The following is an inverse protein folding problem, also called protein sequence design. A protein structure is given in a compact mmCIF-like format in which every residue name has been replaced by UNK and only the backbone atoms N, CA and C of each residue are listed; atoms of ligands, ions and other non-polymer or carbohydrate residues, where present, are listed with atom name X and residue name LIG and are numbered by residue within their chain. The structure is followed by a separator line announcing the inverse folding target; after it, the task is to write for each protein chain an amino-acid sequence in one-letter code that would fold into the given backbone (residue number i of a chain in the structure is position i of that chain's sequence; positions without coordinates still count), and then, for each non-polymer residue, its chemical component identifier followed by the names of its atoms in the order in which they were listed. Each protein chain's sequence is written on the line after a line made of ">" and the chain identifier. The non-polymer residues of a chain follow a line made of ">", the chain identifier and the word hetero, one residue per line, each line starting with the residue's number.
data_IF_754010062252
#
_entry.id   IF_754010062252
#
_cell.length_a   1.000
_cell.length_b   1.000
_cell.length_c   1.000
_cell.angle_alpha   90.00
_cell.angle_beta   90.00
_cell.angle_gamma   90.00
#
_symmetry.space_group_name_H-M   'P 1'
#
loop_
_entity.id
_entity.type
_entity.pdbx_description
1 polymer ?
#
# COMPACT_ATOMS: atom_id res chain seq x y z
N UNK A 1 -18.67 -11.42 37.29
CA UNK A 1 -19.14 -11.10 36.00
C UNK A 1 -18.49 -11.20 34.94
N UNK A 2 -18.10 -12.24 34.41
CA UNK A 2 -17.20 -13.67 33.47
C UNK A 2 -16.99 -13.43 32.11
N UNK A 3 -17.76 -12.16 31.46
CA UNK A 3 -16.89 -11.80 30.38
C UNK A 3 -16.94 -10.40 30.54
N UNK A 4 -16.01 -9.64 29.99
CA UNK A 4 -15.71 -7.88 29.97
C UNK A 4 -14.82 -7.73 28.40
N UNK A 5 -14.32 -8.56 27.80
CA UNK A 5 -13.52 -8.64 26.01
C UNK A 5 -13.76 -9.60 25.25
N UNK A 6 -13.94 -8.90 24.56
CA UNK A 6 -13.45 -9.63 22.81
C UNK A 6 -12.32 -9.60 22.46
N UNK A 7 -11.55 -10.85 21.96
CA UNK A 7 -10.18 -10.47 21.34
C UNK A 7 -11.05 -10.78 19.78
N UNK A 8 -10.36 -9.98 18.80
CA UNK A 8 -10.57 -10.32 17.64
C UNK A 8 -9.40 -9.95 16.76
N UNK A 9 -9.24 -11.17 16.09
CA UNK A 9 -8.19 -11.00 15.01
C UNK A 9 -8.24 -11.08 13.78
N UNK A 10 -8.45 -9.74 12.61
CA UNK A 10 -8.99 -10.29 10.97
C UNK A 10 -7.48 -9.70 10.22
N UNK A 11 -7.57 -10.69 9.06
CA UNK A 11 -6.44 -10.62 7.71
C UNK A 11 -7.46 -10.37 6.41
N UNK A 12 -6.38 -9.63 6.10
CA UNK A 12 -7.01 -9.52 4.54
C UNK A 12 -6.02 -10.20 3.37
N UNK A 13 -5.67 -11.00 2.87
CA UNK A 13 -4.62 -11.38 2.15
C UNK A 13 -4.54 -11.14 0.74
N UNK A 14 -3.53 -10.69 0.75
CA UNK A 14 -3.05 -10.21 -0.89
C UNK A 14 -1.97 -11.67 -1.63
N UNK A 15 -2.91 -12.30 -2.61
CA UNK A 15 -1.95 -13.42 -2.83
C UNK A 15 -0.57 -13.41 -3.33
N UNK A 16 0.59 -13.51 -2.70
CA UNK A 16 1.76 -13.51 -3.70
C UNK A 16 2.24 -14.97 -4.19
N UNK A 17 3.20 -14.78 -4.45
CA UNK A 17 3.92 -16.05 -5.01
C UNK A 17 4.10 -17.63 -4.53
N UNK A 18 2.17 -18.08 -4.75
CA UNK A 18 1.69 -19.20 -4.20
C UNK A 18 0.14 -19.24 -4.00
N UNK A 19 -0.18 -19.92 -5.00
CA UNK A 19 -1.86 -20.17 -4.83
C UNK A 19 -2.78 -20.01 -4.11
N UNK A 20 -3.99 -19.51 -4.97
CA UNK A 20 -4.93 -19.10 -4.19
C UNK A 20 -5.55 -20.02 -3.64
N UNK A 21 -5.16 -20.54 -2.25
CA UNK A 21 -6.22 -21.35 -1.81
C UNK A 21 -6.27 -20.99 0.14
N UNK A 22 -7.38 -21.70 0.09
CA UNK A 22 -7.95 -21.31 1.56
C UNK A 22 -6.85 -21.07 2.85
N UNK A 23 -6.22 -22.47 2.15
CA UNK A 23 -5.33 -22.58 4.10
C UNK A 23 -4.36 -21.70 4.15
N UNK A 24 -4.11 -20.76 3.16
CA UNK A 24 -2.99 -19.62 2.96
C UNK A 24 -3.82 -18.42 3.47
N UNK A 25 -5.19 -18.61 4.08
CA UNK A 25 -5.85 -17.88 4.99
C UNK A 25 -5.30 -17.40 6.08
N UNK A 26 -4.50 -16.26 6.93
CA UNK A 26 -4.67 -15.87 8.35
C UNK A 26 -6.39 -15.59 9.28
N UNK A 27 -6.25 -15.53 10.51
CA UNK A 27 -5.12 -16.28 11.14
C UNK A 27 -4.62 -17.55 10.86
N UNK A 28 -3.55 -18.24 11.37
CA UNK A 28 -3.35 -19.56 11.67
C UNK A 28 -3.15 -19.32 13.31
N UNK A 29 -3.37 -20.88 13.54
CA UNK A 29 -3.99 -21.54 14.69
C UNK A 29 -2.82 -22.83 15.39
N UNK A 30 -2.20 -22.19 16.32
CA UNK A 30 -1.33 -23.58 16.73
C UNK A 30 -2.45 -24.01 17.90
N UNK A 31 -2.77 -25.11 18.42
CA UNK A 31 -3.34 -25.71 19.12
C UNK A 31 -2.66 -26.52 19.94
N UNK A 32 -3.13 -26.36 21.79
CA UNK A 32 -2.27 -26.71 22.71
C UNK A 32 -3.83 -27.16 23.77
N UNK A 33 -3.14 -28.29 24.45
CA UNK A 33 -4.46 -28.94 25.89
C UNK A 33 -4.20 -27.95 26.63
N UNK A 34 -3.24 -26.46 26.57
CA UNK A 34 -2.66 -26.32 27.87
C UNK A 34 -3.30 -24.64 27.38
N UNK A 35 -4.17 -24.25 27.70
CA UNK A 35 -4.62 -22.68 27.35
C UNK A 35 -3.81 -21.71 26.99
N UNK A 36 -2.69 -21.60 27.77
CA UNK A 36 -1.72 -20.72 27.98
C UNK A 36 -0.67 -20.86 26.68
N UNK A 37 -0.56 -22.09 25.93
CA UNK A 37 0.18 -22.85 24.73
C UNK A 37 -0.58 -22.75 23.66
N UNK A 38 -1.37 -21.96 23.56
CA UNK A 38 -3.08 -22.18 22.45
C UNK A 38 -2.00 -20.44 21.68
N UNK A 39 -2.07 -20.55 20.40
CA UNK A 39 -1.51 -19.30 19.47
C UNK A 39 -1.94 -18.96 18.01
N UNK A 40 -3.26 -17.62 18.06
CA UNK A 40 -3.39 -17.48 17.02
C UNK A 40 -2.57 -16.26 16.61
N UNK A 41 -2.27 -16.52 15.22
CA UNK A 41 -1.20 -15.20 14.45
C UNK A 41 -1.56 -14.66 13.47
N UNK A 42 -1.87 -13.54 12.89
CA UNK A 42 -2.28 -13.09 11.36
C UNK A 42 -1.14 -11.66 11.69
N UNK A 43 -0.61 -11.23 10.40
CA UNK A 43 -0.13 -9.82 10.09
C UNK A 43 0.21 -9.75 8.82
N UNK A 44 0.82 -8.56 8.60
CA UNK A 44 1.07 -8.22 7.03
C UNK A 44 2.93 -8.16 7.56
N UNK A 45 3.67 -9.22 6.45
CA UNK A 45 5.35 -9.52 6.69
C UNK A 45 5.74 -10.15 5.41
N UNK A 46 7.16 -10.33 5.60
CA UNK A 46 7.36 -11.04 4.51
C UNK A 46 8.56 -11.48 5.12
N UNK A 47 8.80 -12.73 5.81
CA UNK A 47 10.24 -13.19 6.77
C UNK A 47 10.86 -14.27 5.48
N UNK A 48 12.29 -13.58 5.36
CA UNK A 48 12.77 -14.10 4.32
C UNK A 48 13.55 -15.14 4.59
N UNK A 49 14.11 -15.78 6.34
CA UNK A 49 14.87 -16.42 6.61
C UNK A 49 13.87 -17.86 7.21
N UNK A 50 12.79 -18.26 6.67
CA UNK A 50 11.84 -19.36 7.21
C UNK A 50 12.44 -20.82 7.50
N UNK A 51 13.74 -20.82 6.70
CA UNK A 51 14.41 -22.13 6.93
C UNK A 51 14.96 -22.36 8.42
N UNK A 52 15.58 -21.03 8.38
CA UNK A 52 16.45 -20.83 9.80
C UNK A 52 15.82 -20.96 10.92
N UNK A 53 14.31 -20.72 11.01
CA UNK A 53 13.43 -20.48 11.75
C UNK A 53 13.25 -21.91 12.10
N UNK A 54 13.05 -22.72 11.25
CA UNK A 54 12.36 -24.33 11.19
C UNK A 54 13.70 -25.25 11.97
N UNK A 55 15.05 -24.87 11.53
CA UNK A 55 16.21 -24.97 11.76
C UNK A 55 16.74 -24.74 13.55
N UNK A 56 16.41 -23.94 13.66
CA UNK A 56 16.24 -23.31 15.16
C UNK A 56 14.96 -23.89 16.48
N UNK A 57 14.13 -24.11 15.76
CA UNK A 57 13.26 -25.32 16.45
C UNK A 57 13.33 -26.62 16.67
N UNK A 58 14.46 -27.17 15.30
CA UNK A 58 14.86 -28.62 14.95
C UNK A 58 13.67 -29.34 14.54
N UNK A 59 13.34 -28.75 13.51
CA UNK A 59 11.83 -29.21 12.41
C UNK A 59 12.22 -28.84 10.54
N UNK A 60 12.03 -30.20 10.35
CA UNK A 60 12.10 -30.58 9.00
C UNK A 60 10.66 -30.04 8.29
N UNK A 61 10.07 -29.01 7.80
CA UNK A 61 8.81 -29.21 7.11
C UNK A 61 8.68 -29.55 6.25
N UNK A 62 7.76 -30.06 5.83
CA UNK A 62 7.56 -31.05 4.08
C UNK A 62 7.65 -29.52 3.29
N UNK A 63 7.42 -29.86 2.05
CA UNK A 63 7.93 -29.01 0.91
C UNK A 63 6.54 -27.96 1.11
N UNK A 64 5.70 -28.28 1.13
CA UNK A 64 4.71 -27.13 0.53
C UNK A 64 4.66 -26.70 1.98
N UNK A 65 4.92 -26.61 3.43
CA UNK A 65 4.67 -26.18 4.32
C UNK A 65 6.07 -24.69 4.46
N UNK A 66 7.30 -25.62 4.15
CA UNK A 66 8.67 -24.67 4.12
C UNK A 66 8.38 -23.43 3.66
N UNK A 67 7.64 -23.16 2.57
CA UNK A 67 7.51 -21.65 2.21
C UNK A 67 6.79 -20.70 2.38
N UNK A 68 6.11 -21.66 3.35
CA UNK A 68 4.86 -20.40 4.13
C UNK A 68 5.84 -19.80 5.29
N UNK A 69 6.42 -18.45 5.41
CA UNK A 69 6.17 -17.62 6.61
C UNK A 69 5.75 -17.62 7.46
N UNK A 70 4.30 -17.63 7.34
CA UNK A 70 3.73 -17.61 8.53
C UNK A 70 3.82 -19.29 9.12
N UNK A 71 3.56 -20.05 8.58
CA UNK A 71 4.39 -21.34 9.07
C UNK A 71 5.29 -21.24 10.00
N UNK A 72 6.31 -20.66 9.57
CA UNK A 72 7.58 -20.84 10.01
C UNK A 72 7.37 -20.12 11.40
N UNK A 73 6.82 -19.11 11.43
CA UNK A 73 6.76 -17.90 12.14
C UNK A 73 5.46 -18.33 13.62
N UNK A 74 4.36 -19.31 13.30
CA UNK A 74 3.61 -19.55 14.22
C UNK A 74 4.65 -20.97 15.33
N UNK A 75 4.99 -21.65 14.37
CA UNK A 75 6.34 -22.72 14.77
C UNK A 75 6.87 -22.23 15.89
N UNK A 76 7.65 -21.45 15.29
CA UNK A 76 8.56 -20.78 16.20
C UNK A 76 8.37 -20.19 17.50
N UNK A 77 6.81 -19.66 17.28
CA UNK A 77 6.62 -18.68 18.55
C UNK A 77 5.80 -19.79 19.36
N UNK A 78 4.89 -20.97 18.66
CA UNK A 78 4.64 -22.24 19.41
C UNK A 78 5.44 -22.28 20.59
N UNK A 79 7.23 -22.55 19.62
CA UNK A 79 7.94 -23.61 20.56
C UNK A 79 8.60 -22.58 21.55
N UNK A 80 8.55 -21.17 21.47
CA UNK A 80 8.65 -20.34 22.61
C UNK A 80 8.18 -20.25 23.63
N UNK A 81 6.71 -20.05 23.19
CA UNK A 81 5.79 -19.90 24.13
C UNK A 81 5.33 -21.04 24.80
N UNK A 82 5.68 -22.63 24.30
CA UNK A 82 5.89 -23.48 25.36
C UNK A 82 6.89 -23.41 26.64
N UNK A 83 7.86 -23.22 26.14
CA UNK A 83 9.26 -22.87 26.95
C UNK A 83 9.28 -22.00 27.46
N UNK A 84 8.52 -21.00 27.67
CA UNK A 84 8.09 -20.28 28.75
C UNK A 84 6.78 -20.15 29.43
N UNK A 85 6.07 -20.82 29.10
CA UNK A 85 5.40 -21.73 30.16
C UNK A 85 5.58 -22.54 30.79
N UNK A 86 6.43 -23.47 30.11
CA UNK A 86 7.22 -24.72 31.51
C UNK A 86 8.06 -24.17 32.58
N UNK A 87 8.58 -22.77 31.94
CA UNK A 87 9.72 -22.24 32.82
C UNK A 87 9.02 -21.37 33.81
N UNK A 88 7.86 -20.73 33.63
CA UNK A 88 6.92 -20.03 34.64
C UNK A 88 5.63 -20.74 34.06
N UNK A 89 5.21 -21.41 34.97
CA UNK A 89 4.02 -22.24 34.58
C UNK A 89 2.92 -20.99 35.49
N UNK A 90 1.52 -20.85 34.77
CA UNK A 90 0.63 -20.22 34.99
C UNK A 90 0.87 -18.32 34.98
N UNK A 91 2.14 -17.72 34.67
CA UNK A 91 2.45 -16.51 34.81
C UNK A 91 3.74 -16.56 33.73
N UNK A 92 2.83 -17.30 32.05
CA UNK A 92 3.44 -16.62 31.22
C UNK A 92 3.64 -15.30 30.69
N UNK A 93 4.62 -14.96 30.55
CA UNK A 93 5.34 -13.45 29.66
C UNK A 93 5.33 -13.46 28.42
N UNK A 94 4.39 -13.25 27.73
CA UNK A 94 4.31 -12.97 26.41
C UNK A 94 5.22 -12.03 26.10
N UNK A 95 5.94 -10.65 26.83
CA UNK A 95 6.86 -10.30 26.14
C UNK A 95 8.30 -10.33 26.11
N UNK A 96 8.58 -11.69 26.83
CA UNK A 96 9.49 -12.24 26.65
C UNK A 96 9.83 -13.63 24.99
N UNK A 97 8.50 -13.72 25.04
CA UNK A 97 8.33 -14.67 23.97
C UNK A 97 8.70 -13.82 23.07
N UNK A 98 8.11 -12.82 22.54
CA UNK A 98 8.51 -11.37 21.79
C UNK A 98 9.90 -11.23 21.67
N UNK A 99 10.23 -10.96 23.01
CA UNK A 99 11.93 -10.71 22.93
C UNK A 99 12.57 -11.84 22.31
N UNK A 100 12.65 -13.12 22.27
CA UNK A 100 13.30 -13.95 21.99
C UNK A 100 13.19 -14.16 20.33
N UNK A 101 11.81 -14.05 20.32
CA UNK A 101 11.20 -13.94 18.81
C UNK A 101 12.04 -13.08 17.96
N UNK A 102 11.59 -12.19 17.95
CA UNK A 102 12.08 -10.68 16.94
C UNK A 102 13.53 -10.82 16.46
N UNK A 103 14.60 -10.95 17.28
CA UNK A 103 15.61 -11.05 16.84
C UNK A 103 15.89 -12.24 15.94
N UNK A 104 14.83 -13.31 16.07
CA UNK A 104 15.27 -14.85 14.90
C UNK A 104 14.40 -14.08 13.73
N UNK A 105 13.85 -12.88 14.09
CA UNK A 105 13.17 -12.73 12.01
C UNK A 105 13.69 -11.70 11.34
N UNK A 106 13.96 -12.49 10.09
CA UNK A 106 14.76 -11.23 9.12
C UNK A 106 13.54 -11.46 7.80
N UNK A 107 13.82 -9.75 7.70
CA UNK A 107 12.50 -9.67 6.96
C UNK A 107 11.76 -7.88 7.95
N UNK A 108 10.55 -7.95 6.74
CA UNK A 108 9.45 -6.73 7.37
C UNK A 108 8.30 -7.30 7.94
N UNK A 109 7.98 -6.57 9.17
CA UNK A 109 6.45 -7.23 9.52
C UNK A 109 6.01 -6.91 10.35
N UNK A 110 5.09 -6.80 10.13
CA UNK A 110 3.92 -6.32 11.58
C UNK A 110 3.20 -7.32 11.69
N UNK A 111 2.52 -8.09 13.07
CA UNK A 111 2.10 -9.37 13.22
C UNK A 111 1.20 -8.85 14.97
N UNK A 112 0.25 -9.27 14.54
CA UNK A 112 -0.85 -9.22 15.45
C UNK A 112 -1.06 -10.90 16.06
N UNK A 113 -1.69 -11.06 17.40
CA UNK A 113 -2.09 -12.42 17.82
C UNK A 113 -2.26 -12.27 19.22
N UNK A 114 -3.43 -13.96 19.22
CA UNK A 114 -3.55 -13.66 20.77
C UNK A 114 -3.07 -15.57 21.58
N UNK A 115 -3.22 -15.35 22.82
CA UNK A 115 -2.94 -16.51 23.12
C UNK A 115 -4.25 -17.47 23.67
N UNK A 116 -4.42 -18.35 24.02
CA UNK A 116 -5.36 -18.82 25.40
C UNK A 116 -6.47 -18.73 25.63
N UNK A 117 -4.65 -17.72 26.52
CA UNK A 117 -5.47 -17.57 27.97
C UNK A 117 -6.19 -16.04 27.99
N UNK A 118 -6.31 -15.26 26.88
CA UNK A 118 -6.63 -13.96 26.40
C UNK A 118 -5.60 -13.04 26.35
N UNK A 119 -4.48 -13.22 26.42
CA UNK A 119 -3.52 -12.24 25.79
C UNK A 119 -3.62 -11.83 24.48
N UNK A 120 -3.64 -10.33 24.16
CA UNK A 120 -3.81 -9.84 23.07
C UNK A 120 -2.35 -9.06 22.73
N UNK A 121 -1.89 -8.89 21.62
CA UNK A 121 -0.29 -8.63 21.40
C UNK A 121 -0.49 -8.25 20.11
N UNK A 122 0.29 -7.33 19.46
CA UNK A 122 0.99 -6.77 18.23
C UNK A 122 2.25 -6.30 18.31
N UNK A 123 3.35 -6.88 17.34
CA UNK A 123 4.54 -6.21 17.84
C UNK A 123 5.40 -5.86 16.05
N UNK A 124 6.29 -4.82 15.78
CA UNK A 124 6.98 -4.57 14.76
C UNK A 124 8.06 -4.90 14.66
N UNK A 125 8.56 -5.00 13.33
CA UNK A 125 10.05 -4.88 12.74
C UNK A 125 10.51 -4.05 13.50
N UNK A 126 12.37 -4.09 13.74
CA UNK A 126 13.08 -3.28 14.04
C UNK A 126 13.39 -2.38 13.28
N UNK A 127 13.29 -2.40 11.58
CA UNK A 127 13.20 -1.54 10.76
C UNK A 127 12.19 -0.59 10.58
N UNK A 128 11.16 -0.60 11.00
CA UNK A 128 9.74 -0.25 10.86
C UNK A 128 9.55 -0.21 9.53
N UNK A 129 9.69 -1.18 8.84
CA UNK A 129 9.64 -1.33 7.38
C UNK A 129 7.88 -1.26 6.93
N UNK A 130 7.28 -2.59 8.05
CA UNK A 130 5.71 -2.42 7.77
C UNK A 130 5.06 -1.79 8.56
N UNK A 131 3.74 -0.99 8.23
CA UNK A 131 3.93 0.31 8.71
C UNK A 131 2.61 -0.27 9.87
N UNK A 132 2.29 -0.12 10.97
CA UNK A 132 1.70 -0.28 12.17
C UNK A 132 1.01 0.95 12.84
N UNK A 133 -0.14 1.16 13.16
CA UNK A 133 -0.75 2.11 14.09
C UNK A 133 -2.00 1.45 15.14
N UNK A 134 -2.02 2.32 16.08
CA UNK A 134 -2.80 1.84 17.22
C UNK A 134 -3.60 3.04 17.78
N UNK A 135 -4.90 2.84 18.30
CA UNK A 135 -5.52 3.67 19.13
C UNK A 135 -6.44 2.88 20.27
N UNK A 136 -6.13 3.44 21.56
CA UNK A 136 -6.64 3.05 22.94
C UNK A 136 -7.40 4.03 23.62
N UNK A 137 -8.69 3.85 23.75
CA UNK A 137 -9.54 4.16 24.92
C UNK A 137 -9.71 3.48 26.11
N UNK A 138 -11.03 4.21 26.91
CA UNK A 138 -11.83 3.41 28.03
C UNK A 138 -12.28 2.00 27.39
N UNK A 139 -12.51 1.78 26.41
CA UNK A 139 -13.31 0.58 25.95
C UNK A 139 -12.66 0.00 25.05
N UNK A 140 -11.53 -0.01 23.80
CA UNK A 140 -11.69 -0.15 22.92
C UNK A 140 -9.88 -0.21 22.98
N UNK A 141 -8.99 -1.73 22.77
CA UNK A 141 -7.49 -1.74 22.42
C UNK A 141 -7.59 -1.64 20.81
N UNK A 142 -7.28 -1.22 19.69
CA UNK A 142 -7.11 -1.55 18.74
C UNK A 142 -5.95 -1.07 17.61
N UNK A 143 -5.20 -1.98 16.96
CA UNK A 143 -4.03 -2.05 16.11
C UNK A 143 -4.52 -2.36 15.09
N UNK A 144 -3.96 -1.65 13.62
CA UNK A 144 -3.94 -2.05 12.19
C UNK A 144 -2.80 -1.67 11.57
N UNK A 145 -2.81 -2.18 10.28
CA UNK A 145 -1.77 -1.71 9.31
C UNK A 145 -1.91 -0.46 8.48
N UNK A 146 -2.53 0.28 8.57
CA UNK A 146 -3.01 1.67 8.17
C UNK A 146 -3.65 2.31 9.19
N UNK A 147 -3.41 3.44 9.35
CA UNK A 147 -3.67 5.00 9.98
C UNK A 147 -5.39 4.86 9.69
N UNK A 148 -5.69 4.90 8.47
CA UNK A 148 -7.11 5.44 8.06
C UNK A 148 -8.48 3.97 8.34
N UNK A 149 -7.60 3.11 8.21
CA UNK A 149 -8.93 2.19 8.64
C UNK A 149 -9.29 2.06 10.61
N UNK A 150 -8.46 2.55 11.37
CA UNK A 150 -9.09 2.74 12.71
C UNK A 150 -9.75 4.11 12.42
N UNK A 151 -9.28 5.42 11.70
CA UNK A 151 -10.17 6.53 11.94
C UNK A 151 -11.35 6.32 11.65
N UNK A 152 -11.58 5.97 10.13
CA UNK A 152 -13.01 5.23 9.78
C UNK A 152 -13.68 4.66 10.87
N UNK A 153 -12.81 3.20 11.26
CA UNK A 153 -14.24 2.92 12.05
C UNK A 153 -14.47 3.04 13.16
N UNK A 154 -13.55 4.19 14.14
CA UNK A 154 -13.84 4.63 15.27
C UNK A 154 -14.27 6.57 15.62
N UNK A 155 -14.31 6.47 14.59
CA UNK A 155 -14.57 8.07 14.06
C UNK A 155 -13.28 9.09 15.28
N UNK A 156 -12.24 8.69 14.97
CA UNK A 156 -11.32 9.65 15.52
C UNK A 156 -10.29 10.69 15.21
N UNK A 157 -10.10 11.29 15.48
CA UNK A 157 -8.96 12.72 14.69
C UNK A 157 -7.38 12.00 14.63
N UNK A 158 -6.65 12.02 13.40
CA UNK A 158 -5.34 11.94 13.54
C UNK A 158 -4.45 11.73 14.73
N UNK A 159 -4.96 12.66 15.24
CA UNK A 159 -3.42 12.66 16.58
C UNK A 159 -4.07 11.83 17.46
N UNK A 160 -5.00 10.85 17.59
CA UNK A 160 -5.62 10.07 18.63
C UNK A 160 -5.04 8.60 18.01
N UNK A 161 -4.50 8.43 16.38
CA UNK A 161 -4.05 7.10 15.68
C UNK A 161 -2.81 7.35 15.95
N UNK A 162 -1.72 6.33 17.25
CA UNK A 162 -0.33 6.63 17.22
C UNK A 162 -0.17 5.24 16.39
N UNK A 163 1.17 5.84 15.99
CA UNK A 163 2.50 4.86 14.97
C UNK A 163 3.20 3.87 16.25
N UNK A 164 2.79 2.71 16.18
CA UNK A 164 4.07 1.97 17.05
C UNK A 164 5.50 1.81 15.94
N UNK A 165 5.97 2.31 17.63
CA UNK A 165 7.36 2.46 17.19
C UNK A 165 8.15 1.27 16.40
N UNK A 166 9.46 1.38 15.76
CA UNK A 166 10.08 0.04 15.23
C UNK A 166 10.42 -0.76 16.71
N UNK A 167 10.69 -2.08 16.63
CA UNK A 167 11.13 -2.95 17.81
C UNK A 167 10.00 -2.96 19.24
N UNK A 168 8.58 -1.64 18.76
CA UNK A 168 8.04 -2.24 20.15
C UNK A 168 7.04 -2.91 19.50
N UNK A 169 5.99 -3.31 21.08
CA UNK A 169 4.74 -4.36 20.93
C UNK A 169 4.04 -3.76 21.50
N UNK A 170 2.72 -4.23 21.84
CA UNK A 170 1.63 -3.56 22.32
C UNK A 170 0.96 -4.58 22.51
N UNK A 171 0.90 -4.71 24.15
CA UNK A 171 0.37 -6.40 24.76
C UNK A 171 -0.66 -5.65 25.27
N UNK A 172 -2.01 -6.21 25.28
CA UNK A 172 -3.01 -6.70 26.32
C UNK A 172 -3.10 -7.94 27.01
N UNK A 173 -3.35 -7.61 28.51
CA UNK A 173 -3.35 -8.77 28.81
C UNK A 173 -4.67 -9.58 29.56
N UNK A 174 -5.24 -10.21 30.00
CA UNK A 174 -6.67 -10.59 30.45
C UNK A 174 -7.03 -10.12 31.68
N UNK A 175 -6.30 -9.33 32.10
CA UNK A 175 -7.31 -8.08 33.47
C UNK A 175 -7.73 -6.82 32.27
N UNK A 176 -7.35 -6.70 31.37
CA UNK A 176 -7.49 -5.94 30.33
C UNK A 176 -6.32 -4.04 30.64
N UNK A 177 -4.98 -5.01 31.13
CA UNK A 177 -4.15 -4.04 31.56
C UNK A 177 -3.04 -3.80 30.29
N UNK A 178 -2.80 -2.96 30.26
CA UNK A 178 -2.22 -2.52 28.63
C UNK A 178 -0.25 -2.29 28.67
N UNK A 179 0.46 -2.99 27.66
CA UNK A 179 1.69 -2.83 27.68
C UNK A 179 2.42 -2.13 26.41
N UNK A 180 2.68 -1.04 26.44
CA UNK A 180 3.82 -0.53 25.26
C UNK A 180 5.12 -0.73 25.83
N UNK A 181 5.82 -1.59 25.34
CA UNK A 181 7.22 -1.94 25.39
C UNK A 181 8.10 -1.89 23.88
N UNK A 182 8.91 -1.49 24.27
CA UNK A 182 10.19 -1.64 23.31
C UNK A 182 10.69 -3.03 23.78
N UNK A 183 10.48 -4.03 22.76
CA UNK A 183 10.69 -5.50 23.27
C UNK A 183 12.31 -5.66 22.24
N UNK A 184 12.36 -4.74 21.49
CA UNK A 184 14.54 -4.74 20.59
C UNK A 184 14.67 -3.11 20.13
N UNK A 185 15.87 -3.25 20.69
CA UNK A 185 16.06 -2.12 20.21
C UNK A 185 16.38 -1.66 18.72
N UNK A 186 15.63 -0.21 18.57
CA UNK A 186 14.78 0.22 17.36
C UNK A 186 16.20 0.23 16.43
N UNK A 187 16.38 -0.01 15.20
CA UNK A 187 18.07 -0.04 14.02
C UNK A 187 16.51 1.12 13.19
N UNK A 188 17.67 1.79 12.19
CA UNK A 188 17.69 2.34 10.93
C UNK A 188 16.41 2.30 10.47
N UNK A 189 15.94 3.47 10.16
CA UNK A 189 14.34 2.95 9.52
C UNK A 189 14.95 3.00 8.32
N UNK A 190 13.70 1.57 7.71
CA UNK A 190 13.92 1.55 6.06
C UNK A 190 12.50 1.39 6.06
N UNK A 191 11.42 2.28 6.28
CA UNK A 191 10.15 2.38 5.99
C UNK A 191 10.10 2.22 4.38
N UNK A 192 8.68 1.05 4.09
CA UNK A 192 8.69 0.48 2.71
C UNK A 192 8.28 1.59 2.18
N UNK A 193 8.72 1.91 0.73
CA UNK A 193 8.59 3.27 -0.03
C UNK A 193 7.16 3.47 -0.82
N UNK A 194 6.82 1.49 -1.25
CA UNK A 194 5.94 1.03 -2.04
C UNK A 194 4.61 1.41 -0.86
N UNK A 195 4.85 1.36 -0.16
CA UNK A 195 3.48 1.78 0.67
C UNK A 195 2.88 2.88 0.31
N UNK A 196 3.89 4.40 0.42
CA UNK A 196 3.55 5.58 -0.29
C UNK A 196 3.10 5.81 -1.62
N UNK A 197 4.04 5.05 -2.47
CA UNK A 197 3.71 5.07 -3.71
C UNK A 197 2.43 4.51 -4.36
N UNK A 198 1.87 3.60 -3.47
CA UNK A 198 0.75 2.40 -4.26
C UNK A 198 0.00 1.92 -3.05
N UNK A 199 0.45 1.03 -2.57
CA UNK A 199 -0.36 0.18 -1.38
C UNK A 199 -0.94 0.77 -0.60
N UNK A 200 -0.55 1.75 0.40
CA UNK A 200 -1.27 2.42 1.38
C UNK A 200 -2.31 3.51 0.66
N UNK A 201 -3.47 3.65 1.59
CA UNK A 201 -4.71 4.21 0.99
C UNK A 201 -4.60 5.64 0.68
N UNK A 202 -4.52 6.03 -0.35
CA UNK A 202 -4.23 7.66 -1.02
C UNK A 202 -5.15 8.85 0.12
N UNK A 203 -6.24 8.23 0.75
CA UNK A 203 -7.15 9.52 1.95
C UNK A 203 -5.79 9.59 3.46
N UNK A 204 -4.53 8.95 3.25
CA UNK A 204 -4.20 9.61 4.54
C UNK A 204 -3.61 10.57 3.93
N UNK A 205 -3.30 11.63 4.87
CA UNK A 205 -3.07 13.38 4.71
C UNK A 205 -2.04 12.93 3.99
N UNK A 206 -0.62 12.39 5.03
CA UNK A 206 0.63 12.57 4.41
C UNK A 206 1.26 11.64 3.30
N UNK A 207 0.52 10.89 2.71
CA UNK A 207 0.19 9.93 1.66
C UNK A 207 -0.54 10.82 0.52
N UNK A 208 -1.25 11.31 0.69
CA UNK A 208 -1.69 12.64 -0.39
C UNK A 208 -0.85 13.43 -0.91
N UNK A 209 -0.56 14.13 0.29
CA UNK A 209 0.89 14.91 0.28
C UNK A 209 1.87 14.26 -0.69
N UNK A 210 2.60 13.84 -0.45
CA UNK A 210 3.73 13.05 -0.93
C UNK A 210 3.21 12.52 -2.46
N UNK A 211 1.91 12.52 -2.61
CA UNK A 211 1.75 11.70 -4.13
C UNK A 211 1.09 12.71 -4.92
N UNK A 212 1.09 13.60 -4.26
CA UNK A 212 1.15 15.01 -5.19
C UNK A 212 2.43 15.89 -5.43
N UNK A 213 3.13 15.64 -4.22
CA UNK A 213 4.22 16.13 -4.58
C UNK A 213 5.08 15.33 -5.58
N UNK A 214 5.13 14.11 -5.86
CA UNK A 214 5.44 13.59 -6.76
C UNK A 214 5.48 13.64 -7.91
N UNK A 215 4.30 13.86 -8.26
CA UNK A 215 3.36 14.14 -9.26
C UNK A 215 4.04 15.80 -10.19
N UNK A 216 4.20 16.36 -9.01
CA UNK A 216 4.35 17.28 -9.33
C UNK A 216 6.02 17.67 -9.49
N UNK A 217 6.70 16.77 -9.12
CA UNK A 217 8.40 16.89 -9.86
C UNK A 217 8.60 16.62 -10.90
N UNK A 218 7.38 15.47 -11.77
CA UNK A 218 7.36 15.10 -13.11
C UNK A 218 7.04 16.17 -13.42
N UNK A 219 6.44 17.31 -13.51
CA UNK A 219 6.15 18.25 -14.41
C UNK A 219 7.29 18.89 -15.79
N UNK A 220 8.14 19.14 -15.00
CA UNK A 220 9.32 19.42 -15.62
C UNK A 220 9.98 18.61 -16.80
N UNK A 221 10.65 17.20 -16.30
CA UNK A 221 10.34 16.44 -17.51
C UNK A 221 9.47 16.48 -17.90
N UNK A 222 7.94 16.54 -17.80
CA UNK A 222 6.88 16.23 -18.75
C UNK A 222 7.46 17.68 -19.96
N UNK A 223 7.02 18.44 -19.25
CA UNK A 223 7.31 19.78 -20.06
C UNK A 223 8.58 19.58 -21.63
N UNK A 224 9.53 19.05 -20.84
CA UNK A 224 10.20 18.44 -22.03
C UNK A 224 9.94 18.06 -23.05
N UNK A 225 9.56 16.66 -22.09
CA UNK A 225 9.12 15.41 -23.13
C UNK A 225 8.24 16.15 -24.77
N UNK A 226 7.61 16.92 -24.37
CA UNK A 226 6.53 17.73 -25.26
C UNK A 226 6.93 18.85 -25.86
N UNK A 227 7.98 19.11 -26.12
CA UNK A 227 9.25 20.40 -26.11
C UNK A 227 8.42 21.50 -25.90
N UNK A 228 7.24 22.12 -24.64
CA UNK A 228 6.70 22.89 -24.06
C UNK A 228 4.87 23.26 -24.93
N UNK A 229 4.68 22.04 -25.64
CA UNK A 229 3.56 22.57 -26.36
C UNK A 229 2.37 21.95 -25.79
N UNK A 230 1.84 22.67 -24.89
CA UNK A 230 0.75 22.61 -23.99
C UNK A 230 -0.42 22.73 -24.75
N UNK A 231 -0.83 23.12 -25.93
CA UNK A 231 -1.32 23.68 -26.80
C UNK A 231 -2.34 22.08 -27.60
N UNK A 232 -1.24 21.43 -27.43
CA UNK A 232 -1.37 20.21 -28.47
C UNK A 232 -1.27 18.79 -27.56
N UNK A 233 -1.24 19.40 -26.36
CA UNK A 233 -0.96 17.91 -25.23
C UNK A 233 -2.57 18.22 -24.33
N UNK A 234 -3.09 16.23 -24.41
CA UNK A 234 -3.83 16.34 -23.52
C UNK A 234 -2.87 15.39 -22.35
N UNK A 235 -3.42 15.70 -20.83
CA UNK A 235 -2.92 15.40 -19.92
C UNK A 235 -4.16 14.63 -19.54
N UNK A 236 -3.89 12.73 -18.80
CA UNK A 236 -4.75 11.94 -18.30
C UNK A 236 -4.30 11.21 -17.59
N UNK A 237 -4.53 10.19 -17.08
CA UNK A 237 -4.27 9.36 -15.74
C UNK A 237 -4.63 7.73 -15.64
N UNK A 238 -4.03 6.44 -15.52
CA UNK A 238 -4.40 5.47 -14.70
C UNK A 238 -5.47 5.29 -14.25
N UNK A 239 -6.84 5.27 -13.93
CA UNK A 239 -7.30 4.89 -13.25
C UNK A 239 -6.59 3.85 -12.20
N UNK A 240 -6.86 3.91 -9.96
CA UNK A 240 -7.37 4.46 -10.26
C UNK A 240 -6.16 5.73 -9.29
N UNK A 241 -5.32 4.78 -8.74
CA UNK A 241 -4.24 5.22 -7.91
C UNK A 241 -3.45 6.55 -8.63
N UNK A 242 -3.29 6.49 -9.50
CA UNK A 242 -2.22 7.32 -10.33
C UNK A 242 -2.92 9.02 -10.18
N UNK A 243 -4.72 8.68 -10.06
CA UNK A 243 -5.17 10.34 -9.49
C UNK A 243 -4.55 11.35 -8.97
N UNK A 244 -3.79 11.29 -8.08
CA UNK A 244 -3.38 11.99 -6.89
C UNK A 244 -1.97 12.58 -7.01
N UNK A 245 -1.08 11.17 -7.97
CA UNK A 245 0.10 12.36 -8.54
C UNK A 245 -0.41 13.13 -9.93
N UNK A 246 -1.55 12.77 -10.61
CA UNK A 246 -1.89 13.30 -11.58
C UNK A 246 -2.30 14.87 -11.17
N UNK A 247 -2.96 14.57 -10.49
CA UNK A 247 -3.17 16.81 -9.67
C UNK A 247 -1.65 17.31 -9.48
N UNK A 248 -1.20 16.72 -9.21
CA UNK A 248 0.13 17.13 -8.49
C UNK A 248 0.98 17.50 -9.65
N UNK A 249 1.47 16.85 -11.11
CA UNK A 249 1.55 17.16 -11.89
C UNK A 249 0.90 17.87 -12.89
N UNK A 250 -0.59 18.26 -12.92
CA UNK A 250 -1.24 19.50 -13.50
C UNK A 250 -1.02 20.64 -12.65
N UNK A 251 -0.90 20.55 -11.19
CA UNK A 251 -0.22 21.61 -10.65
C UNK A 251 1.22 22.54 -11.11
N UNK A 252 1.99 21.43 -11.57
CA UNK A 252 3.32 21.97 -12.17
C UNK A 252 2.88 22.40 -13.69
N UNK A 253 2.02 22.00 -14.74
CA UNK A 253 2.04 22.34 -15.90
C UNK A 253 0.77 23.82 -16.05
N UNK A 254 -0.01 23.98 -14.89
CA UNK A 254 -0.51 25.17 -14.56
C UNK A 254 0.21 26.56 -14.40
N UNK A 255 1.09 26.42 -13.11
CA UNK A 255 2.52 26.76 -12.43
C UNK A 255 3.31 27.78 -13.73
N UNK A 256 3.70 26.70 -14.61
CA UNK A 256 4.49 26.63 -16.51
C UNK A 256 3.78 28.05 -17.00
N UNK A 257 2.17 26.93 -17.25
CA UNK A 257 1.49 28.00 -18.11
C UNK A 257 1.12 29.66 -17.11
N UNK A 258 0.92 29.48 -16.26
CA UNK A 258 0.84 31.17 -15.92
C UNK A 258 2.12 31.84 -15.71
N UNK A 259 2.84 30.96 -15.68
CA UNK A 259 4.89 31.99 -16.10
C UNK A 259 4.56 32.53 -17.60
N UNK A 260 4.05 31.40 -18.21
CA UNK A 260 4.32 31.84 -19.71
C UNK A 260 3.15 33.17 -20.14
N UNK A 261 2.32 33.01 -19.61
CA UNK A 261 0.79 34.11 -19.63
C UNK A 261 1.58 35.19 -18.83
N UNK A 262 1.83 35.49 -17.59
CA UNK A 262 2.51 37.01 -17.71
C UNK A 262 3.45 37.32 -18.03
N UNK A 263 4.82 36.53 -18.77
CA UNK A 263 6.09 36.82 -19.33
C UNK A 263 5.38 37.25 -20.82
N UNK A 264 4.30 36.77 -21.47
CA UNK A 264 3.34 37.24 -22.75
C UNK A 264 2.95 38.08 -22.79
N UNK A 265 2.21 38.78 -21.47
CA UNK A 265 1.40 39.80 -20.96
C UNK A 265 1.91 41.18 -20.92
N UNK A 266 3.31 41.18 -20.44
CA UNK A 266 4.50 41.92 -19.98
C UNK A 266 5.15 42.18 -21.39
N UNK A 267 5.19 41.11 -22.15
CA UNK A 267 6.18 41.65 -23.47
C UNK A 267 4.92 42.60 -24.59
N UNK A 268 3.26 42.54 -24.65
CA UNK A 268 2.83 43.65 -25.16
C UNK A 268 2.52 44.71 -24.74
N UNK A 269 3.60 45.24 -23.78
CA UNK A 269 4.12 46.63 -23.34
C UNK A 269 2.75 47.50 -23.42
N UNK A 270 1.09 46.71 -22.81
CA UNK A 270 -0.09 47.28 -22.87
C UNK A 270 -0.56 47.32 -24.41
N UNK A 271 -0.10 47.00 -25.25
CA UNK A 271 -0.40 46.93 -26.51
C UNK A 271 -1.21 45.43 -26.55
N UNK A 272 -2.66 45.74 -26.14
CA UNK A 272 -3.71 44.62 -26.00
C UNK A 272 -4.93 45.32 -25.80
N UNK A 273 -6.16 44.62 -26.67
CA UNK A 273 -7.57 44.91 -26.24
C UNK A 273 -8.17 43.67 -25.70
N UNK A 274 -9.13 44.02 -25.23
CA UNK A 274 -9.70 42.98 -24.21
C UNK A 274 -9.93 41.46 -24.78
N UNK A 275 -10.02 41.55 -25.99
CA UNK A 275 -10.56 40.11 -26.81
C UNK A 275 -9.11 39.72 -26.74
N UNK A 276 -8.27 40.16 -27.18
CA UNK A 276 -6.14 39.42 -27.25
C UNK A 276 -6.08 39.17 -25.38
N UNK A 277 -6.63 40.23 -24.76
CA UNK A 277 -6.23 39.84 -23.34
C UNK A 277 -7.46 38.59 -22.59
N UNK A 278 -7.90 38.57 -22.65
CA UNK A 278 -8.99 37.52 -22.55
C UNK A 278 -9.03 35.75 -23.23
N UNK A 279 -8.41 36.01 -24.57
CA UNK A 279 -7.85 34.88 -25.25
C UNK A 279 -6.26 34.33 -24.16
N UNK A 280 -5.48 35.25 -24.22
CA UNK A 280 -4.66 34.67 -23.18
C UNK A 280 -4.99 33.82 -21.74
N UNK A 281 -5.85 34.83 -21.21
CA UNK A 281 -6.51 34.46 -19.63
C UNK A 281 -7.15 33.76 -19.78
N UNK A 282 -7.47 32.98 -20.49
CA UNK A 282 -8.75 31.54 -20.88
C UNK A 282 -7.98 30.68 -21.71
N UNK A 283 -6.47 30.40 -21.43
CA UNK A 283 -5.41 29.60 -22.17
C UNK A 283 -5.89 28.77 -20.85
N UNK A 284 -6.30 26.96 -21.01
CA UNK A 284 -6.11 26.34 -19.82
C UNK A 284 -5.47 25.12 -20.48
N UNK A 285 -5.07 24.06 -19.78
CA UNK A 285 -4.23 22.64 -19.77
C UNK A 285 -5.54 22.20 -20.15
N UNK A 286 -5.58 21.16 -21.34
CA UNK A 286 -6.23 20.21 -21.97
C UNK A 286 -6.35 18.96 -20.96
N UNK A 287 -7.39 18.65 -20.35
CA UNK A 287 -7.25 17.81 -19.13
C UNK A 287 -8.92 17.04 -19.83
N UNK A 288 -8.52 15.45 -19.98
CA UNK A 288 -9.51 14.75 -20.41
C UNK A 288 -9.93 13.19 -19.79
N UNK A 289 -10.14 12.47 -19.31
CA UNK A 289 -10.47 11.43 -18.31
C UNK A 289 -10.38 10.09 -20.01
N UNK A 290 -9.03 9.73 -20.14
CA UNK A 290 -9.14 8.69 -21.83
C UNK A 290 -9.51 7.24 -20.91
N UNK A 291 -8.73 6.80 -20.16
CA UNK A 291 -8.47 5.84 -19.51
C UNK A 291 -9.67 5.50 -18.37
N UNK A 292 -11.06 4.55 -18.96
CA UNK A 292 -11.81 3.87 -17.86
C UNK A 292 -11.45 2.85 -17.39
N UNK A 293 -11.35 2.38 -15.94
CA UNK A 293 -11.57 0.85 -15.30
C UNK A 293 -12.64 0.94 -15.04
N UNK A 294 -13.45 -0.23 -15.74
CA UNK A 294 -14.64 -0.71 -15.36
C UNK A 294 -14.45 -2.28 -14.98
N UNK A 295 -14.38 -2.26 -14.01
CA UNK A 295 -14.33 -3.84 -13.18
C UNK A 295 -15.16 -4.63 -12.70
N UNK A 296 -16.38 -4.16 -13.55
CA UNK A 296 -18.02 -4.97 -13.03
C UNK A 296 -18.08 -5.74 -14.64
N UNK A 297 -17.51 -6.84 -14.63
CA UNK A 297 -17.60 -7.86 -15.60
C UNK A 297 -17.46 -9.02 -14.51
N UNK A 298 -19.39 -9.37 -14.22
CA UNK A 298 -19.85 -10.42 -13.88
C UNK A 298 -20.04 -11.51 -15.21
N UNK A 299 -18.81 -12.33 -15.20
CA UNK A 299 -18.52 -13.47 -16.24
C UNK A 299 -19.34 -14.26 -16.07
N UNK A 300 -20.85 -14.72 -16.58
CA UNK A 300 -21.53 -15.53 -16.84
C UNK A 300 -20.59 -16.82 -17.57
N UNK A 301 -20.39 -17.88 -16.83
CA UNK A 301 -19.69 -19.37 -17.38
C UNK A 301 -18.93 -18.91 -18.90
N UNK A 302 -17.51 -19.12 -18.60
CA UNK A 302 -16.30 -19.27 -19.72
C UNK A 302 -15.28 -19.53 -19.71
N UNK A 303 -14.43 -20.58 -20.50
CA UNK A 303 -13.18 -21.00 -20.39
C UNK A 303 -12.07 -20.23 -20.01
N UNK A 304 -11.19 -20.75 -19.62
CA UNK A 304 -10.01 -20.01 -18.92
C UNK A 304 -9.23 -19.11 -19.81
N UNK A 305 -9.54 -19.77 -21.18
CA UNK A 305 -8.58 -18.90 -22.38
C UNK A 305 -9.66 -18.00 -22.89
N UNK A 306 -10.49 -17.86 -22.63
CA UNK A 306 -11.60 -16.70 -22.81
C UNK A 306 -11.38 -15.30 -21.69
N UNK A 307 -10.40 -15.72 -20.46
CA UNK A 307 -10.41 -14.66 -19.28
C UNK A 307 -9.28 -13.68 -20.06
N UNK A 308 -8.53 -14.20 -20.51
CA UNK A 308 -7.38 -13.26 -20.73
C UNK A 308 -7.75 -12.17 -22.33
N UNK A 309 -8.78 -12.42 -22.69
CA UNK A 309 -9.29 -11.42 -23.30
C UNK A 309 -10.20 -10.70 -22.89
N UNK A 310 -10.59 -11.07 -22.13
CA UNK A 310 -11.71 -9.63 -21.14
C UNK A 310 -10.62 -9.11 -20.09
N UNK A 311 -9.54 -9.28 -19.95
CA UNK A 311 -8.07 -8.18 -19.08
C UNK A 311 -8.11 -7.23 -20.27
N UNK A 312 -8.39 -7.14 -21.29
CA UNK A 312 -8.42 -5.84 -22.41
C UNK A 312 -9.82 -5.21 -22.07
N UNK A 313 -11.41 -5.91 -21.80
CA UNK A 313 -11.89 -5.12 -21.56
C UNK A 313 -12.10 -4.47 -20.15
N UNK A 314 -11.38 -4.21 -19.22
CA UNK A 314 -11.05 -3.71 -18.01
C UNK A 314 -11.06 -2.50 -18.19
N UNK A 315 -10.40 -2.06 -18.92
CA UNK A 315 -10.11 -0.20 -19.60
C UNK A 315 -11.00 -0.31 -21.24
N UNK A 316 -11.61 1.10 -20.60
CA UNK A 316 -11.95 1.43 -21.65
C UNK A 316 -11.91 2.91 -22.07
N UNK A 317 -12.09 3.81 -23.30
CA UNK A 317 -11.76 5.05 -23.85
C UNK A 317 -12.90 5.83 -23.91
N UNK A 318 -12.53 7.21 -24.07
CA UNK A 318 -13.31 8.14 -23.91
C UNK A 318 -13.26 8.74 -25.34
N UNK A 319 -13.97 8.17 -26.24
CA UNK A 319 -13.64 8.94 -28.06
C UNK A 319 -14.19 10.34 -28.34
N UNK A 320 -13.83 10.96 -28.85
CA UNK A 320 -14.22 12.49 -29.05
C UNK A 320 -13.16 13.38 -28.74
N UNK A 321 -12.14 13.02 -27.96
CA UNK A 321 -11.56 13.77 -26.72
C UNK A 321 -9.78 14.18 -27.43
N UNK A 322 -9.47 13.62 -28.45
CA UNK A 322 -8.40 13.39 -29.22
C UNK A 322 -8.14 13.87 -30.45
N UNK A 323 -7.61 14.83 -31.38
CA UNK A 323 -7.45 15.27 -32.78
C UNK A 323 -6.59 14.24 -33.50
N UNK A 324 -7.17 13.24 -33.70
CA UNK A 324 -6.32 12.48 -34.37
C UNK A 324 -4.73 12.56 -35.21
N UNK A 325 -4.46 12.48 -35.36
CA UNK A 325 -2.48 12.76 -35.97
C UNK A 325 -1.96 14.31 -35.21
N UNK A 326 -3.04 15.03 -34.48
CA UNK A 326 -2.64 16.25 -34.27
C UNK A 326 -1.56 15.87 -32.60
N UNK A 327 -2.76 15.77 -31.68
CA UNK A 327 -2.59 15.88 -30.67
C UNK A 327 -1.47 14.86 -30.06
N UNK A 328 -0.92 15.27 -28.86
CA UNK A 328 0.24 14.07 -28.12
C UNK A 328 -0.59 14.15 -26.63
N UNK A 329 -0.74 12.58 -26.31
CA UNK A 329 -1.46 12.17 -25.04
C UNK A 329 -0.26 11.89 -24.43
N UNK A 330 -0.40 13.07 -23.14
CA UNK A 330 0.46 12.44 -21.88
C UNK A 330 -0.64 11.75 -20.63
N UNK A 331 -0.22 9.97 -20.49
CA UNK A 331 -0.74 9.54 -19.32
C UNK A 331 0.12 9.06 -18.21
N UNK A 332 0.03 9.74 -16.99
CA UNK A 332 0.46 9.07 -15.40
C UNK A 332 -0.48 7.48 -14.96
N UNK A 333 1.07 6.87 -14.77
CA UNK A 333 0.14 5.57 -13.86
C UNK A 333 1.51 5.89 -12.58
N UNK A 334 1.14 4.83 -11.51
CA UNK A 334 1.42 4.85 -10.40
C UNK A 334 3.24 4.25 -10.40
N UNK A 335 3.60 3.36 -11.02
CA UNK A 335 4.50 2.91 -11.33
C UNK A 335 3.96 1.37 -12.79
N UNK A 336 5.23 0.99 -13.22
CA UNK A 336 5.70 0.01 -14.04
C UNK A 336 6.50 -1.19 -13.46
N UNK A 337 5.91 -2.01 -13.18
CA UNK A 337 6.39 -3.47 -12.44
C UNK A 337 6.98 -4.65 -13.54
N UNK A 338 5.94 -5.35 -14.44
CA UNK A 338 5.81 -6.17 -15.79
C UNK A 338 6.06 -5.40 -16.95
N UNK A 339 5.19 -4.32 -16.73
CA UNK A 339 4.82 -3.79 -18.24
C UNK A 339 4.09 -4.85 -19.02
N UNK A 340 3.53 -5.65 -18.74
CA UNK A 340 2.26 -6.37 -19.57
C UNK A 340 1.51 -5.40 -20.09
N UNK A 341 0.45 -5.15 -18.74
CA UNK A 341 -0.58 -4.66 -18.64
C UNK A 341 -0.76 -3.24 -19.88
N UNK A 342 0.46 -2.60 -19.39
CA UNK A 342 0.81 -1.22 -20.27
C UNK A 342 0.74 -1.39 -21.41
N UNK A 343 1.62 -2.50 -21.88
CA UNK A 343 1.75 -3.00 -23.38
C UNK A 343 0.81 -3.57 -23.92
N UNK A 344 0.40 -4.33 -23.52
CA UNK A 344 -0.75 -4.78 -24.08
C UNK A 344 -2.21 -4.39 -24.01
N UNK A 345 -2.76 -3.53 -23.34
CA UNK A 345 -3.66 -3.05 -23.10
C UNK A 345 -4.11 -1.92 -22.88
N UNK A 346 -2.95 -1.06 -21.88
CA UNK A 346 -2.99 0.57 -21.98
C UNK A 346 -2.71 1.08 -23.74
N UNK A 347 -1.57 0.94 -23.63
CA UNK A 347 -1.17 1.40 -24.98
C UNK A 347 -1.44 1.22 -26.85
N UNK A 348 -2.48 0.00 -26.32
CA UNK A 348 -2.76 -0.88 -27.79
C UNK A 348 -3.87 0.18 -27.79
N UNK A 349 -4.94 -0.02 -26.54
CA UNK A 349 -6.22 0.84 -26.30
C UNK A 349 -5.96 2.33 -26.52
N UNK A 350 -5.27 3.27 -26.04
CA UNK A 350 -4.77 4.54 -26.68
C UNK A 350 -4.74 4.60 -27.76
N UNK A 351 -3.91 3.97 -28.30
CA UNK A 351 -3.55 4.04 -29.81
C UNK A 351 -4.74 4.10 -30.72
N UNK A 352 -6.06 3.77 -30.59
CA UNK A 352 -7.09 3.56 -31.19
C UNK A 352 -7.82 5.42 -31.16
N UNK A 353 -7.02 6.41 -30.83
CA UNK A 353 -7.52 7.51 -30.49
C UNK A 353 -6.86 8.20 -32.09
N UNK A 354 -5.17 7.37 -32.08
CA UNK A 354 -4.35 8.00 -33.45
C UNK A 354 -4.19 9.05 -33.03
N UNK A 355 -3.44 9.22 -31.66
CA UNK A 355 -2.89 10.57 -30.93
C UNK A 355 -1.29 10.48 -31.90
N UNK A 356 -0.57 11.63 -32.06
CA UNK A 356 0.30 12.25 -32.64
C UNK A 356 1.61 11.42 -32.16
N UNK A 357 1.43 11.47 -30.76
CA UNK A 357 2.47 10.54 -29.63
C UNK A 357 1.76 10.00 -28.15
N UNK A 358 2.02 9.31 -28.30
CA UNK A 358 1.82 8.82 -26.37
C UNK A 358 3.26 8.92 -25.89
N UNK A 359 3.05 9.90 -24.94
CA UNK A 359 4.05 9.51 -23.05
C UNK A 359 3.38 9.24 -22.35
N UNK A 360 4.27 8.22 -21.47
CA UNK A 360 4.03 7.10 -20.36
C UNK A 360 4.54 7.73 -19.35
N UNK A 361 3.99 7.73 -18.25
CA UNK A 361 5.20 8.80 -17.11
C UNK A 361 4.42 7.89 -16.08
N UNK A 362 5.36 7.80 -15.18
CA UNK A 362 5.61 6.52 -13.83
C UNK A 362 5.36 7.38 -12.65
N UNK A 363 4.80 7.66 -11.73
CA UNK A 363 4.82 8.60 -10.44
C UNK A 363 6.09 7.39 -9.36
N UNK A 364 6.52 6.37 -9.83
CA UNK A 364 7.45 5.66 -9.35
C UNK A 364 9.06 5.93 -10.27
N UNK A 365 10.14 5.93 -9.44
CA UNK A 365 11.26 5.33 -9.77
C UNK A 365 11.18 3.79 -10.82
N UNK A 366 11.97 3.62 -11.58
CA UNK A 366 12.13 2.15 -12.11
C UNK A 366 12.76 1.12 -11.13
N UNK A 367 11.40 -0.03 -11.03
CA UNK A 367 11.36 -1.16 -10.22
C UNK A 367 12.27 -2.32 -10.58
N UNK A 368 13.20 -2.55 -10.18
CA UNK A 368 14.42 -3.53 -10.90
C UNK A 368 14.96 -4.37 -9.58
N UNK A 369 14.04 -4.51 -8.87
CA UNK A 369 14.55 -5.55 -7.83
C UNK A 369 13.25 -6.32 -7.48
N UNK A 370 12.85 -7.34 -6.98
CA UNK A 370 12.12 -8.07 -6.28
C UNK A 370 11.46 -7.86 -4.87
#
# INVERSE_FOLDING_TARGET
>A
LNFLGEILLGHLRYGTQGKNKVEYCHPFINRDVIPARNIALAGNFNIVNAEELYTHIGKNPDEEVRFSDLAALIELMSSLLRKEEESNPEKLNIANVLRKTIPLLDGGFHVGGATGNGIGFVFRDPHGIRPAYYYINDEVVVAASERAAIRTAFNVPENEVKELMPGQGLIVHEDGSIELEQLVPAKERKACSFERIYFSRGSDEKIYRERNKLGYQLSEPVLKAIEHDLRNTIFSFIPNTAETAFYGMLKGMEDYLNRIKVERILSWNKDFDEAKLSEMINRRIRIEKIAIKDVKMRTFITEDVSRNEMVQHVYDITYGTVRANEDTLVVIDDSIVRGTTLRESIITMLGRLSPKKIIVVSSSPQIRYP
#
